data_IF_444607936479
#
_entry.id   IF_444607936479
#
_cell.length_a   1.000
_cell.length_b   1.000
_cell.length_c   1.000
_cell.angle_alpha   90.00
_cell.angle_beta   90.00
_cell.angle_gamma   90.00
#
_symmetry.space_group_name_H-M   'P 1'
#
loop_
_entity.id
_entity.type
_entity.pdbx_description
1 polymer ?
#
# COMPACT_ATOMS: atom_id res chain seq x y z
N UNK A 1 16.28 2.68 -12.93
CA UNK A 1 15.24 3.39 -13.15
C UNK A 1 13.98 2.85 -13.14
N UNK A 2 13.19 2.68 -12.01
CA UNK A 2 11.70 2.06 -11.80
C UNK A 2 11.16 2.92 -12.88
N UNK A 3 10.19 2.73 -13.66
CA UNK A 3 9.15 2.93 -14.29
C UNK A 3 8.26 3.50 -13.66
N UNK A 4 7.78 2.71 -12.37
CA UNK A 4 7.23 3.08 -11.16
C UNK A 4 7.41 4.58 -10.92
N UNK A 5 8.28 5.26 -10.69
CA UNK A 5 9.09 6.20 -10.09
C UNK A 5 9.09 7.37 -11.42
N UNK A 6 8.02 7.16 -12.22
CA UNK A 6 8.45 8.38 -13.55
C UNK A 6 7.20 9.26 -13.78
N UNK A 7 7.27 10.30 -13.63
CA UNK A 7 5.96 11.26 -14.50
C UNK A 7 4.87 10.53 -15.67
N UNK A 8 5.15 9.40 -16.01
CA UNK A 8 4.92 8.74 -17.48
C UNK A 8 4.26 7.45 -16.61
N UNK A 9 4.47 6.92 -15.48
CA UNK A 9 4.09 5.53 -14.96
C UNK A 9 2.38 5.74 -15.08
N UNK A 10 1.79 6.47 -14.82
CA UNK A 10 0.54 6.96 -14.91
C UNK A 10 -0.33 6.71 -15.76
N UNK A 11 0.67 7.72 -16.73
CA UNK A 11 0.12 7.66 -18.36
C UNK A 11 0.17 6.50 -19.59
N UNK A 12 1.43 5.60 -18.94
CA UNK A 12 1.34 4.42 -19.58
C UNK A 12 0.21 3.36 -18.76
N UNK A 13 0.07 3.27 -17.46
CA UNK A 13 -0.86 2.31 -16.88
C UNK A 13 -2.21 2.62 -17.59
N UNK A 14 -2.53 3.99 -17.88
CA UNK A 14 -3.75 4.29 -18.14
C UNK A 14 -4.09 3.71 -19.65
N UNK A 15 -2.89 4.01 -20.38
CA UNK A 15 -3.11 3.23 -21.80
C UNK A 15 -2.94 1.57 -22.11
N UNK A 16 -2.69 1.20 -21.11
CA UNK A 16 -2.19 -0.35 -21.04
C UNK A 16 -3.08 -0.95 -20.23
N UNK A 17 -4.14 -0.78 -19.32
CA UNK A 17 -5.10 -1.17 -18.49
C UNK A 17 -6.20 -1.35 -19.48
N UNK A 18 -6.90 -0.57 -20.28
CA UNK A 18 -7.52 -0.91 -21.98
C UNK A 18 -7.86 -2.32 -22.15
N UNK A 19 -6.05 -2.47 -22.84
CA UNK A 19 -6.02 -3.69 -23.27
C UNK A 19 -5.60 -4.67 -22.41
N UNK A 20 -5.12 -4.46 -21.24
CA UNK A 20 -5.17 -5.40 -20.76
C UNK A 20 -6.72 -5.93 -20.21
N UNK A 21 -7.71 -5.60 -19.77
CA UNK A 21 -8.88 -5.71 -19.82
C UNK A 21 -9.90 -6.31 -20.85
N UNK A 22 -9.17 -6.32 -22.10
CA UNK A 22 -9.18 -6.77 -23.64
C UNK A 22 -8.79 -8.11 -23.66
N UNK A 23 -7.80 -8.18 -23.09
CA UNK A 23 -7.04 -9.67 -23.35
C UNK A 23 -7.38 -9.98 -22.34
N UNK A 24 -7.73 -9.90 -21.51
CA UNK A 24 -8.44 -11.36 -20.43
C UNK A 24 -9.71 -11.33 -20.60
N UNK A 25 -10.61 -10.57 -21.20
CA UNK A 25 -11.74 -10.80 -21.72
C UNK A 25 -12.01 -11.67 -22.58
N UNK A 26 -11.30 -11.94 -23.73
CA UNK A 26 -10.78 -12.88 -24.64
C UNK A 26 -10.10 -14.18 -24.26
N UNK A 27 -9.40 -13.81 -23.07
CA UNK A 27 -8.77 -15.39 -22.40
C UNK A 27 -10.26 -15.81 -21.67
N UNK A 28 -10.76 -15.14 -20.87
CA UNK A 28 -11.81 -16.17 -19.97
C UNK A 28 -12.50 -16.75 -21.28
N UNK A 29 -13.60 -15.67 -21.81
CA UNK A 29 -14.08 -16.33 -23.04
C UNK A 29 -13.92 -17.35 -23.70
N UNK A 30 -12.56 -17.49 -24.17
CA UNK A 30 -11.71 -18.48 -25.28
C UNK A 30 -11.26 -20.04 -24.07
N UNK A 31 -11.47 -19.50 -22.70
CA UNK A 31 -11.19 -20.71 -21.48
C UNK A 31 -12.84 -21.34 -21.37
N UNK A 32 -13.55 -19.96 -21.46
CA UNK A 32 -14.88 -21.00 -20.95
C UNK A 32 -15.25 -21.80 -22.36
N UNK A 33 -15.04 -21.74 -23.41
CA UNK A 33 -15.62 -22.17 -24.69
C UNK A 33 -14.88 -23.80 -24.71
N UNK A 34 -13.64 -23.57 -23.39
CA UNK A 34 -13.25 -25.33 -23.55
C UNK A 34 -14.01 -26.29 -22.92
N UNK A 35 -15.10 -25.72 -21.86
CA UNK A 35 -15.93 -26.45 -20.94
C UNK A 35 -16.84 -26.67 -21.31
N UNK A 36 -17.14 -28.63 -21.68
CA UNK A 36 -18.20 -28.74 -21.36
C UNK A 36 -19.08 -29.15 -20.60
N UNK A 37 -20.20 -28.05 -20.95
CA UNK A 37 -21.06 -27.29 -19.49
C UNK A 37 -22.03 -29.26 -19.38
N UNK A 38 -22.44 -29.77 -20.13
CA UNK A 38 -23.20 -31.03 -19.74
C UNK A 38 -22.29 -32.07 -18.86
N UNK A 39 -21.20 -32.19 -19.09
CA UNK A 39 -20.54 -33.18 -18.60
C UNK A 39 -20.05 -32.70 -16.94
N UNK A 40 -20.20 -31.07 -16.94
CA UNK A 40 -19.33 -30.41 -15.90
C UNK A 40 -20.86 -30.63 -15.05
N UNK A 41 -22.18 -30.33 -15.65
CA UNK A 41 -23.54 -30.46 -14.58
C UNK A 41 -23.65 -31.65 -13.99
N UNK A 42 -23.27 -32.97 -14.45
CA UNK A 42 -23.38 -34.61 -14.22
C UNK A 42 -21.99 -34.35 -13.14
N UNK A 43 -21.27 -34.14 -13.23
CA UNK A 43 -20.08 -33.93 -12.21
C UNK A 43 -19.67 -33.44 -11.47
N UNK A 44 -20.51 -31.97 -10.63
CA UNK A 44 -20.42 -30.91 -10.21
C UNK A 44 -19.97 -30.97 -9.12
N UNK A 45 -20.43 -32.55 -7.99
CA UNK A 45 -20.39 -32.42 -6.59
C UNK A 45 -18.48 -33.25 -6.90
N UNK A 46 -18.03 -33.80 -7.96
CA UNK A 46 -17.04 -33.97 -7.85
C UNK A 46 -15.96 -33.44 -8.29
N UNK A 47 -16.22 -32.62 -9.04
CA UNK A 47 -15.70 -31.11 -9.57
C UNK A 47 -15.22 -29.87 -8.26
N UNK A 48 -16.29 -29.78 -8.06
CA UNK A 48 -16.33 -28.82 -6.36
C UNK A 48 -15.71 -29.57 -5.51
N UNK A 49 -15.67 -30.59 -5.29
CA UNK A 49 -14.95 -31.38 -4.21
C UNK A 49 -13.39 -31.25 -3.90
N UNK A 50 -12.71 -31.52 -5.93
CA UNK A 50 -11.80 -31.68 -5.96
C UNK A 50 -11.29 -30.18 -6.03
N UNK A 51 -11.72 -29.34 -6.31
CA UNK A 51 -11.49 -28.08 -6.85
C UNK A 51 -11.55 -27.10 -5.46
N UNK A 52 -12.04 -27.69 -4.13
CA UNK A 52 -11.93 -27.32 -2.74
C UNK A 52 -10.19 -27.86 -2.12
N UNK A 53 -10.32 -29.02 -2.26
CA UNK A 53 -9.14 -29.78 -2.08
C UNK A 53 -7.55 -29.02 -2.76
N UNK A 54 -7.97 -29.03 -3.96
CA UNK A 54 -6.47 -28.19 -4.61
C UNK A 54 -6.57 -26.93 -3.76
N UNK A 55 -7.46 -26.12 -3.91
CA UNK A 55 -7.27 -24.79 -3.95
C UNK A 55 -6.92 -24.81 -1.98
N UNK A 56 -7.40 -25.49 -1.36
CA UNK A 56 -7.33 -25.57 0.70
C UNK A 56 -5.79 -26.43 0.10
N UNK A 57 -4.93 -26.87 -0.18
CA UNK A 57 -3.66 -27.05 -0.71
C UNK A 57 -2.45 -26.27 -0.87
N UNK A 58 -3.36 -25.48 -2.11
CA UNK A 58 -2.35 -24.23 -2.25
C UNK A 58 -2.34 -23.50 -1.51
N UNK A 59 -3.69 -23.05 -0.85
CA UNK A 59 -3.67 -22.41 0.20
C UNK A 59 -2.52 -22.80 1.72
N UNK A 60 -2.30 -23.61 2.13
CA UNK A 60 -1.86 -23.80 3.26
C UNK A 60 -0.66 -24.03 2.40
N UNK A 61 0.28 -24.33 1.40
CA UNK A 61 1.76 -24.07 0.97
C UNK A 61 2.17 -23.12 1.02
N UNK A 62 1.47 -22.28 0.44
CA UNK A 62 1.77 -20.34 0.60
C UNK A 62 1.31 -19.90 1.77
N UNK A 63 0.41 -20.31 2.44
CA UNK A 63 0.68 -19.89 4.10
C UNK A 63 2.27 -20.58 4.48
N UNK A 64 2.86 -21.63 4.48
CA UNK A 64 3.89 -22.31 5.12
C UNK A 64 4.86 -21.42 3.95
N UNK A 65 5.03 -21.38 3.15
CA UNK A 65 6.30 -20.66 1.97
C UNK A 65 5.95 -18.98 2.94
N UNK A 66 5.28 -18.71 2.89
CA UNK A 66 5.07 -17.15 3.62
C UNK A 66 5.45 -17.29 5.09
N UNK A 67 5.35 -18.28 6.06
CA UNK A 67 5.93 -18.29 7.41
C UNK A 67 7.56 -18.50 7.17
N UNK A 68 7.75 -19.10 6.29
CA UNK A 68 9.10 -19.54 6.17
C UNK A 68 10.40 -17.92 5.98
N UNK A 69 8.92 -17.59 4.74
CA UNK A 69 10.04 -16.29 4.39
C UNK A 69 9.68 -15.12 5.59
N UNK A 70 9.05 -15.15 7.10
CA UNK A 70 8.69 -14.39 7.67
C UNK A 70 7.76 -13.01 7.02
N UNK A 71 6.96 -13.76 6.37
CA UNK A 71 6.07 -12.21 5.68
C UNK A 71 4.73 -12.05 7.03
N UNK A 72 4.86 -11.00 7.25
CA UNK A 72 3.62 -10.34 8.43
C UNK A 72 2.68 -11.54 8.49
N UNK A 73 1.53 -11.86 9.62
CA UNK A 73 0.74 -12.79 8.92
C UNK A 73 -0.25 -12.11 8.51
N UNK A 74 -0.27 -11.04 8.58
CA UNK A 74 -2.04 -10.43 7.87
C UNK A 74 -1.52 -10.33 5.93
N UNK A 75 0.05 -9.68 5.55
CA UNK A 75 0.32 -9.97 4.26
C UNK A 75 0.09 -11.34 3.54
N UNK A 76 0.50 -12.15 4.35
CA UNK A 76 0.86 -13.62 4.56
C UNK A 76 -0.57 -14.29 4.33
N UNK A 77 -1.58 -14.02 4.77
CA UNK A 77 -2.89 -14.73 4.48
C UNK A 77 -3.41 -14.01 3.05
N UNK A 78 -3.11 -12.78 2.68
CA UNK A 78 -3.62 -12.08 1.64
C UNK A 78 -2.81 -12.36 0.18
N UNK A 79 -1.48 -12.78 0.49
CA UNK A 79 -0.69 -13.29 -0.62
C UNK A 79 -0.93 -14.78 -1.13
N UNK A 80 -1.21 -15.62 0.39
CA UNK A 80 -1.75 -16.70 0.13
C UNK A 80 -3.12 -16.89 -0.77
N UNK A 81 -4.02 -15.63 -0.09
CA UNK A 81 -5.24 -16.05 -0.82
C UNK A 81 -5.07 -15.77 -2.15
N UNK A 82 -4.40 -14.64 -2.70
CA UNK A 82 -4.21 -13.97 -3.82
C UNK A 82 -3.40 -15.02 -5.25
N UNK A 83 -2.52 -15.99 -4.61
CA UNK A 83 -2.06 -17.11 -5.20
C UNK A 83 -2.66 -18.51 -4.93
N UNK A 84 -3.65 -18.90 -4.27
CA UNK A 84 -4.49 -20.39 -4.09
C UNK A 84 -5.04 -20.42 -5.71
N UNK A 85 -5.55 -19.63 -6.77
CA UNK A 85 -5.94 -19.80 -7.87
C UNK A 85 -4.88 -20.81 -8.53
N UNK A 86 -5.56 -21.72 -9.61
CA UNK A 86 -5.14 -22.32 -10.37
C UNK A 86 -4.36 -21.70 -11.53
N UNK A 87 -3.29 -21.55 -12.08
CA UNK A 87 -2.58 -20.46 -13.23
C UNK A 87 -3.42 -20.86 -14.26
N UNK A 88 -3.22 -19.84 -14.94
CA UNK A 88 -3.33 -19.69 -16.16
C UNK A 88 -2.83 -20.74 -17.14
N UNK A 89 -1.22 -20.72 -16.99
CA UNK A 89 -0.60 -22.08 -17.30
C UNK A 89 -1.27 -23.28 -17.56
N UNK A 90 -1.93 -23.55 -16.76
CA UNK A 90 -2.89 -25.08 -16.49
C UNK A 90 -3.56 -25.28 -17.88
N UNK A 91 -4.09 -24.31 -18.40
CA UNK A 91 -4.89 -23.94 -19.32
C UNK A 91 -4.33 -23.99 -20.87
N UNK A 92 -3.27 -23.81 -21.16
CA UNK A 92 -2.05 -23.70 -22.06
C UNK A 92 -1.07 -25.21 -22.34
N UNK A 93 -0.68 -25.66 -21.05
CA UNK A 93 -0.24 -26.70 -20.46
C UNK A 93 -1.15 -28.09 -21.01
N UNK A 94 -2.44 -28.12 -20.77
CA UNK A 94 -3.01 -29.10 -21.37
C UNK A 94 -3.51 -29.96 -22.46
N UNK A 95 -3.41 -28.67 -23.72
CA UNK A 95 -3.49 -28.84 -25.14
C UNK A 95 -2.10 -29.44 -25.62
N UNK A 96 -1.18 -28.97 -24.85
CA UNK A 96 -0.01 -29.43 -25.38
C UNK A 96 0.73 -30.72 -24.73
N UNK A 97 -0.04 -31.11 -23.91
CA UNK A 97 0.45 -32.74 -23.36
C UNK A 97 -0.57 -33.81 -23.72
N UNK A 98 -1.84 -33.53 -24.14
CA UNK A 98 -2.34 -34.16 -25.22
C UNK A 98 -2.02 -34.60 -26.75
N UNK A 99 -1.01 -33.38 -27.23
CA UNK A 99 -0.32 -33.87 -28.00
C UNK A 99 0.82 -34.98 -27.62
N UNK A 100 0.80 -35.22 -26.45
CA UNK A 100 2.55 -35.79 -25.94
C UNK A 100 1.94 -37.43 -25.48
N UNK A 101 0.97 -37.38 -24.73
CA UNK A 101 -0.06 -38.18 -23.86
C UNK A 101 -1.27 -38.16 -23.82
N UNK A 102 -2.38 -39.26 -24.17
CA UNK A 102 -3.55 -39.05 -24.17
C UNK A 102 -4.24 -39.23 -22.93
N UNK A 103 -4.59 -37.91 -22.68
CA UNK A 103 -5.13 -37.59 -21.54
C UNK A 103 -6.47 -37.82 -20.98
N UNK A 104 -7.36 -38.57 -20.51
CA UNK A 104 -8.62 -38.66 -20.15
C UNK A 104 -9.48 -37.53 -20.32
N UNK A 105 -10.59 -37.19 -21.12
CA UNK A 105 -11.17 -35.99 -20.88
C UNK A 105 -12.25 -35.71 -19.59
N UNK A 106 -12.02 -36.50 -18.39
CA UNK A 106 -12.55 -36.14 -18.04
C UNK A 106 -11.82 -35.19 -16.83
N UNK A 107 -10.33 -35.75 -16.82
CA UNK A 107 -8.98 -34.83 -16.70
C UNK A 107 -9.08 -33.64 -16.76
N UNK A 108 -9.13 -33.70 -17.86
CA UNK A 108 -9.10 -32.52 -19.08
C UNK A 108 -10.50 -31.37 -18.68
N UNK A 109 -11.30 -31.30 -18.72
CA UNK A 109 -12.44 -31.05 -18.54
C UNK A 109 -12.49 -30.58 -17.21
N UNK A 110 -11.91 -31.55 -16.03
CA UNK A 110 -12.06 -30.68 -14.49
C UNK A 110 -11.21 -29.94 -14.45
N UNK A 111 -9.89 -30.37 -15.13
CA UNK A 111 -9.03 -28.58 -14.57
C UNK A 111 -9.17 -27.55 -15.53
N UNK A 112 -9.77 -27.92 -16.90
CA UNK A 112 -10.53 -26.18 -16.76
C UNK A 112 -11.31 -25.92 -16.49
N UNK A 113 -12.68 -26.99 -15.77
CA UNK A 113 -13.14 -25.79 -14.74
C UNK A 113 -12.90 -25.43 -13.43
N UNK A 114 -11.70 -25.95 -12.92
CA UNK A 114 -11.35 -25.55 -11.94
C UNK A 114 -10.04 -24.57 -12.02
N UNK A 115 -10.03 -24.55 -12.99
CA UNK A 115 -8.59 -23.22 -13.23
C UNK A 115 -9.88 -21.79 -13.35
N UNK A 116 -10.95 -21.95 -14.34
CA UNK A 116 -11.76 -20.71 -14.39
C UNK A 116 -12.68 -20.33 -13.33
N UNK A 117 -12.93 -21.19 -12.80
CA UNK A 117 -13.65 -21.19 -11.22
C UNK A 117 -12.92 -20.68 -10.49
N UNK A 118 -12.18 -21.13 -10.63
CA UNK A 118 -10.90 -20.31 -8.86
C UNK A 118 -10.08 -19.33 -9.39
N UNK A 119 -10.03 -19.20 -10.61
CA UNK A 119 -9.74 -17.46 -10.88
C UNK A 119 -10.72 -16.35 -11.13
N UNK A 120 -12.16 -16.91 -11.44
CA UNK A 120 -13.23 -15.85 -11.07
C UNK A 120 -13.80 -15.95 -10.04
N UNK A 121 -13.35 -16.85 -8.92
CA UNK A 121 -13.56 -16.53 -7.52
C UNK A 121 -12.31 -15.90 -6.92
N UNK A 122 -11.81 -15.77 -6.97
CA UNK A 122 -10.13 -14.91 -6.45
C UNK A 122 -10.39 -13.55 -6.00
N UNK A 123 -11.41 -12.64 -6.68
CA UNK A 123 -11.64 -11.38 -6.14
C UNK A 123 -12.67 -11.32 -5.08
N UNK A 124 -13.68 -12.28 -5.05
CA UNK A 124 -14.40 -12.95 -4.13
C UNK A 124 -13.50 -13.62 -2.53
N UNK A 125 -12.77 -14.43 -2.67
CA UNK A 125 -12.06 -15.08 -1.74
C UNK A 125 -11.09 -13.68 -1.32
N UNK A 126 -10.46 -12.81 -1.88
CA UNK A 126 -9.95 -11.59 -1.93
C UNK A 126 -10.50 -10.68 -0.73
N UNK A 127 -12.44 -10.27 -1.12
CA UNK A 127 -12.83 -9.78 -0.21
C UNK A 127 -13.21 -10.70 1.18
N UNK A 128 -13.36 -11.89 1.08
CA UNK A 128 -13.27 -12.59 2.21
C UNK A 128 -12.50 -13.00 3.09
N UNK A 129 -10.92 -12.93 2.64
CA UNK A 129 -10.18 -12.57 3.18
C UNK A 129 -9.35 -11.19 4.28
N UNK A 130 -9.84 -10.40 3.45
CA UNK A 130 -9.88 -8.97 3.96
C UNK A 130 -10.79 -9.21 5.17
N UNK A 131 -12.09 -9.28 5.54
CA UNK A 131 -12.71 -9.73 6.39
C UNK A 131 -12.49 -11.09 7.72
N UNK A 132 -11.79 -11.82 7.13
CA UNK A 132 -11.44 -12.90 7.87
C UNK A 132 -10.19 -12.82 8.35
N UNK A 133 -9.11 -12.30 7.77
CA UNK A 133 -7.87 -11.80 8.60
C UNK A 133 -7.91 -11.24 9.50
N UNK A 134 -8.44 -10.61 10.26
CA UNK A 134 -8.84 -10.06 12.11
C UNK A 134 -8.47 -11.27 12.68
N UNK A 135 -9.36 -12.21 12.51
CA UNK A 135 -9.91 -13.55 13.05
C UNK A 135 -8.47 -14.57 13.35
N UNK A 136 -8.31 -14.72 11.59
CA UNK A 136 -7.27 -15.91 11.18
C UNK A 136 -6.00 -15.45 12.23
N UNK A 137 -5.47 -14.23 12.20
CA UNK A 137 -4.45 -14.01 12.80
C UNK A 137 -4.29 -13.97 14.55
N UNK A 138 -5.50 -14.49 14.85
CA UNK A 138 -5.30 -15.35 16.03
C UNK A 138 -4.97 -16.62 16.80
N UNK A 139 -4.57 -17.40 15.15
CA UNK A 139 -4.28 -18.44 15.36
C UNK A 139 -2.72 -18.21 15.83
N UNK A 140 -2.14 -18.76 16.80
CA UNK A 140 -1.21 -19.00 17.57
C UNK A 140 -0.28 -19.74 16.12
N UNK A 141 0.79 -19.29 15.72
CA UNK A 141 1.73 -19.68 14.82
C UNK A 141 1.92 -18.72 13.76
N UNK A 142 0.94 -18.06 13.19
CA UNK A 142 0.16 -17.17 12.55
C UNK A 142 0.77 -15.51 12.81
N UNK A 143 0.85 -15.08 13.77
CA UNK A 143 1.88 -14.02 14.47
C UNK A 143 2.92 -14.19 14.74
N UNK A 144 3.65 -13.25 14.27
CA UNK A 144 5.02 -13.16 13.93
C UNK A 144 5.37 -12.93 15.62
N UNK A 145 6.07 -13.55 16.33
CA UNK A 145 6.41 -12.83 17.88
C UNK A 145 6.92 -11.67 17.89
N UNK A 146 7.06 -10.83 17.10
CA UNK A 146 7.28 -9.55 16.60
C UNK A 146 6.26 -8.14 16.49
N UNK A 147 5.39 -9.16 15.79
CA UNK A 147 4.78 -8.11 15.89
C UNK A 147 3.38 -7.86 17.05
N UNK A 148 3.47 -8.52 18.00
CA UNK A 148 2.57 -9.05 18.99
C UNK A 148 3.27 -7.51 20.35
N UNK A 149 4.78 -7.47 20.47
CA UNK A 149 5.74 -6.97 21.11
C UNK A 149 5.30 -5.41 20.38
N UNK A 150 5.82 -5.12 18.74
CA UNK A 150 5.66 -3.92 18.34
C UNK A 150 4.65 -3.23 18.56
N UNK A 151 3.29 -3.96 18.81
CA UNK A 151 2.05 -2.65 18.77
C UNK A 151 1.70 -2.59 20.18
N UNK A 152 1.84 -3.72 20.83
CA UNK A 152 1.32 -3.01 22.28
C UNK A 152 2.32 -2.35 23.11
N UNK A 153 3.49 -2.62 22.91
CA UNK A 153 4.80 -1.71 23.43
C UNK A 153 4.92 -0.35 22.62
N UNK A 154 4.00 -0.47 21.91
CA UNK A 154 3.95 1.10 21.37
C UNK A 154 3.10 1.60 21.59
N UNK A 155 1.76 1.34 21.78
CA UNK A 155 0.63 1.67 22.06
C UNK A 155 1.05 2.82 23.50
N UNK A 156 1.78 1.33 24.31
CA UNK A 156 1.91 1.82 25.66
C UNK A 156 2.87 3.07 25.89
N UNK A 157 3.62 3.33 24.45
CA UNK A 157 4.54 4.66 24.55
C UNK A 157 3.97 5.61 24.06
N UNK A 158 3.35 5.71 23.40
CA UNK A 158 2.32 6.68 22.58
C UNK A 158 1.14 7.28 23.86
N UNK A 159 0.61 6.04 24.86
CA UNK A 159 -0.39 6.44 25.43
C UNK A 159 0.42 7.58 26.27
N UNK A 160 -0.32 8.93 26.65
CA UNK A 160 0.29 9.94 27.29
C UNK A 160 1.25 10.77 26.44
N UNK A 161 1.58 11.00 25.63
CA UNK A 161 1.85 11.93 24.41
C UNK A 161 0.99 12.78 23.92
N UNK A 162 1.48 14.22 24.53
CA UNK A 162 0.48 15.33 23.84
C UNK A 162 1.72 16.37 23.23
N UNK A 163 0.83 16.79 22.40
CA UNK A 163 1.43 18.44 21.67
C UNK A 163 2.79 17.56 20.68
N UNK A 164 2.58 16.53 20.23
CA UNK A 164 3.70 16.00 19.87
C UNK A 164 3.31 16.40 18.39
N UNK A 165 4.42 16.34 17.52
CA UNK A 165 4.40 15.79 15.71
C UNK A 165 4.41 14.68 15.09
N UNK A 166 3.59 14.39 13.82
CA UNK A 166 2.91 13.01 13.34
C UNK A 166 3.78 13.77 12.33
N UNK A 167 4.59 13.16 11.81
CA UNK A 167 5.44 13.39 10.61
C UNK A 167 5.18 11.59 9.74
N UNK A 168 4.63 11.80 8.75
CA UNK A 168 4.45 10.81 7.62
C UNK A 168 5.01 10.68 6.44
N UNK A 169 5.56 9.82 6.31
CA UNK A 169 7.01 9.54 5.03
C UNK A 169 8.29 10.35 5.81
N UNK A 170 9.35 8.91 5.96
CA UNK A 170 10.93 9.21 6.23
C UNK A 170 11.41 9.46 5.19
N UNK A 171 11.77 10.00 4.28
CA UNK A 171 12.10 10.43 3.05
C UNK A 171 13.07 11.63 3.52
N UNK A 172 14.15 11.97 2.53
CA UNK A 172 14.86 13.71 3.02
C UNK A 172 14.29 14.67 3.87
N UNK A 173 12.89 15.01 3.77
CA UNK A 173 12.04 15.95 4.24
C UNK A 173 12.41 15.67 5.50
N UNK A 174 11.31 14.46 5.67
CA UNK A 174 11.08 13.72 7.08
C UNK A 174 12.31 14.04 7.43
N UNK A 175 13.11 13.14 7.33
CA UNK A 175 14.26 13.10 8.40
C UNK A 175 14.56 14.47 9.11
N UNK A 176 14.67 15.24 7.74
CA UNK A 176 15.06 16.65 8.44
C UNK A 176 14.29 17.42 9.25
N UNK A 177 12.71 17.23 9.14
CA UNK A 177 11.88 17.49 9.99
C UNK A 177 12.01 17.53 11.54
N UNK A 178 12.30 16.21 11.21
CA UNK A 178 12.26 14.96 12.62
C UNK A 178 13.47 15.43 12.84
N UNK A 179 14.87 16.22 13.06
CA UNK A 179 15.90 16.30 13.24
C UNK A 179 16.00 17.41 13.59
N UNK A 180 14.99 18.57 13.28
CA UNK A 180 14.89 19.82 13.68
C UNK A 180 13.56 19.89 15.07
N UNK A 181 13.05 19.17 14.61
CA UNK A 181 11.76 19.44 16.07
C UNK A 181 12.39 18.53 17.27
N UNK A 182 12.85 17.38 17.00
CA UNK A 182 13.96 16.68 18.46
C UNK A 182 14.99 17.70 19.02
N UNK A 183 15.63 18.47 18.06
CA UNK A 183 16.53 19.37 19.04
C UNK A 183 15.80 20.60 19.89
N UNK A 184 14.40 20.82 19.60
CA UNK A 184 13.60 21.66 20.12
C UNK A 184 13.15 20.69 21.30
N UNK A 185 13.05 19.52 21.63
CA UNK A 185 12.31 19.13 22.75
C UNK A 185 11.08 18.38 22.36
N UNK A 186 10.45 18.29 20.76
CA UNK A 186 9.31 17.99 20.38
C UNK A 186 9.17 16.86 20.79
N UNK A 187 8.14 15.88 20.60
CA UNK A 187 8.25 14.76 20.84
C UNK A 187 7.48 14.23 19.56
N UNK A 188 8.07 13.33 18.21
CA UNK A 188 7.51 13.09 16.90
C UNK A 188 7.80 11.83 16.72
N UNK A 189 6.42 11.15 16.42
CA UNK A 189 5.62 9.89 15.57
C UNK A 189 5.83 9.77 14.09
N UNK A 190 6.75 9.05 13.89
CA UNK A 190 6.95 8.99 12.91
C UNK A 190 6.51 7.71 11.97
N UNK A 191 5.01 7.42 10.92
CA UNK A 191 5.25 6.80 9.63
C UNK A 191 5.44 6.49 8.59
N UNK A 192 5.63 5.78 8.17
CA UNK A 192 6.37 5.14 6.71
C UNK A 192 5.91 3.88 6.50
N UNK A 193 5.80 3.93 5.10
CA UNK A 193 4.88 2.49 4.52
C UNK A 193 6.47 1.46 4.41
N UNK A 194 7.83 2.04 4.30
CA UNK A 194 9.16 1.33 4.27
C UNK A 194 9.32 0.48 5.53
N UNK A 195 9.35 -0.84 5.78
CA UNK A 195 9.56 -1.47 6.61
C UNK A 195 11.28 -1.47 7.55
N UNK A 196 11.75 -1.01 6.39
CA UNK A 196 13.36 -0.93 6.80
C UNK A 196 13.43 0.33 7.28
N UNK A 197 12.89 1.37 7.11
CA UNK A 197 13.05 2.37 7.73
C UNK A 197 13.05 2.49 9.04
N UNK A 198 11.28 2.22 9.42
CA UNK A 198 10.53 1.98 10.30
C UNK A 198 11.17 0.70 11.81
N UNK A 199 11.94 0.10 11.03
CA UNK A 199 13.24 -1.10 11.50
C UNK A 199 13.97 -0.27 12.56
N UNK A 200 14.72 0.69 11.16
CA UNK A 200 16.29 1.53 11.80
C UNK A 200 15.79 1.99 13.10
N UNK A 201 14.62 3.09 12.40
CA UNK A 201 14.18 4.39 13.53
C UNK A 201 13.86 3.43 14.85
N UNK A 202 13.25 2.66 15.05
CA UNK A 202 13.01 1.65 16.34
C UNK A 202 14.38 1.12 16.87
N UNK A 203 15.04 0.46 16.12
CA UNK A 203 16.22 0.11 16.62
C UNK A 203 17.16 1.54 17.49
N UNK A 204 17.25 2.67 16.83
CA UNK A 204 17.55 4.05 17.41
C UNK A 204 16.74 4.85 18.57
N UNK A 205 15.71 4.18 18.85
CA UNK A 205 15.10 4.51 19.91
C UNK A 205 13.77 4.94 20.11
N UNK A 206 13.22 5.88 18.36
CA UNK A 206 12.61 6.72 18.23
C UNK A 206 10.80 5.86 18.18
N UNK A 207 10.04 6.90 17.95
CA UNK A 207 8.57 6.25 17.58
C UNK A 207 8.51 6.32 16.24
N UNK A 208 8.58 5.17 15.63
CA UNK A 208 7.97 4.84 14.76
C UNK A 208 6.66 3.82 14.21
N UNK A 209 6.08 3.60 13.17
CA UNK A 209 4.77 2.69 12.97
C UNK A 209 5.23 2.42 11.43
N UNK A 210 4.98 1.12 11.15
CA UNK A 210 4.84 0.41 9.65
C UNK A 210 3.11 0.98 9.24
N UNK A 211 3.18 1.61 8.45
CA UNK A 211 1.66 1.82 7.86
C UNK A 211 1.10 3.40 6.97
N UNK A 212 -0.01 3.04 6.81
CA UNK A 212 -0.49 4.06 6.12
C UNK A 212 -1.55 5.28 6.79
N UNK A 213 -1.27 6.22 6.88
CA UNK A 213 -2.30 7.45 7.37
C UNK A 213 -3.29 7.36 7.20
N UNK A 214 -3.82 7.25 6.10
CA UNK A 214 -4.70 7.21 5.24
C UNK A 214 -5.87 5.90 6.14
N UNK A 215 -5.32 4.76 6.82
CA UNK A 215 -6.07 3.67 7.72
C UNK A 215 -6.21 4.66 9.32
N UNK A 216 -7.82 4.35 9.83
CA UNK A 216 -8.25 5.16 10.75
C UNK A 216 -7.45 4.37 12.10
N UNK A 217 -7.06 3.24 11.87
CA UNK A 217 -6.48 2.49 12.95
C UNK A 217 -4.88 3.05 13.42
N UNK A 218 -4.22 3.58 12.12
CA UNK A 218 -2.82 4.28 12.28
C UNK A 218 -2.79 5.82 12.51
N UNK A 219 -4.08 6.25 12.51
CA UNK A 219 -4.35 7.69 13.09
C UNK A 219 -5.08 7.61 14.29
N UNK A 220 -5.42 6.74 14.74
CA UNK A 220 -5.64 6.41 16.07
C UNK A 220 -4.17 5.85 17.09
N UNK A 221 -3.09 5.04 16.35
CA UNK A 221 -1.99 4.42 17.41
C UNK A 221 -1.01 5.98 17.26
N UNK A 222 -1.23 6.79 16.31
CA UNK A 222 -0.18 7.97 16.50
C UNK A 222 -0.97 9.11 17.06
N UNK A 223 -1.90 8.78 17.69
CA UNK A 223 -2.62 9.84 18.52
C UNK A 223 -3.15 11.16 17.99
N UNK A 224 -3.47 11.11 17.22
CA UNK A 224 -4.25 12.35 16.17
C UNK A 224 -5.00 13.63 17.20
N UNK A 225 -5.63 12.91 18.32
CA UNK A 225 -6.71 13.58 18.81
C UNK A 225 -5.81 14.62 19.70
N UNK A 226 -4.43 14.45 20.41
CA UNK A 226 -3.69 14.78 21.53
C UNK A 226 -2.52 15.48 20.09
N UNK A 227 -1.68 15.03 18.90
CA UNK A 227 -1.34 15.77 18.08
C UNK A 227 -1.02 17.24 17.77
N UNK A 228 -0.32 18.26 17.71
CA UNK A 228 0.04 19.55 17.48
C UNK A 228 0.63 19.76 15.74
N UNK A 229 0.99 18.97 15.29
CA UNK A 229 1.39 19.07 14.05
C UNK A 229 1.12 17.39 13.27
N UNK A 230 0.86 17.36 12.40
CA UNK A 230 0.83 16.39 10.98
C UNK A 230 1.42 16.99 9.57
N UNK A 231 2.46 16.52 9.16
CA UNK A 231 3.22 16.81 8.40
C UNK A 231 3.55 15.23 7.06
N UNK A 232 2.40 15.88 6.36
CA UNK A 232 2.98 14.76 4.72
C UNK A 232 3.99 15.47 4.17
N UNK A 233 5.19 14.35 4.25
CA UNK A 233 6.38 14.93 3.90
C UNK A 233 7.23 14.36 2.80
N UNK A 234 6.11 13.57 2.17
CA UNK A 234 6.44 12.89 0.65
C UNK A 234 5.47 13.79 -0.68
N UNK A 235 5.78 13.52 -1.40
CA UNK A 235 5.43 14.41 -2.29
C UNK A 235 4.05 14.48 -3.19
N UNK A 236 2.89 13.47 -3.01
CA UNK A 236 1.68 13.03 -3.40
C UNK A 236 0.99 13.47 -2.29
N UNK A 237 -0.10 14.60 -2.89
CA UNK A 237 -0.96 15.45 -1.97
C UNK A 237 -2.46 14.11 -2.36
N UNK A 238 -2.51 13.03 -2.48
CA UNK A 238 -3.49 12.22 -2.50
C UNK A 238 -3.74 11.98 -0.90
N UNK A 239 -3.16 11.41 -0.70
CA UNK A 239 -3.54 10.80 1.42
C UNK A 239 -3.42 12.18 2.08
N UNK A 240 -2.90 13.39 1.96
CA UNK A 240 -3.35 14.24 2.64
C UNK A 240 -4.73 14.69 2.37
N UNK A 241 -5.41 15.18 1.00
CA UNK A 241 -6.38 15.26 0.71
C UNK A 241 -7.25 14.36 1.12
N UNK A 242 -7.43 12.92 0.82
CA UNK A 242 -8.33 11.76 1.73
C UNK A 242 -8.02 12.18 3.15
N UNK A 243 -7.58 12.35 3.80
CA UNK A 243 -7.34 12.10 4.95
C UNK A 243 -7.86 13.73 5.77
N UNK A 244 -7.57 14.80 5.33
CA UNK A 244 -7.68 16.19 5.96
C UNK A 244 -8.91 16.32 6.58
N UNK A 245 -10.10 15.93 6.18
CA UNK A 245 -11.50 16.15 7.06
C UNK A 245 -11.40 15.06 7.88
N UNK A 246 -11.10 14.07 8.20
CA UNK A 246 -11.08 12.83 9.14
C UNK A 246 -10.38 13.30 10.42
N UNK A 247 -9.23 14.38 10.29
CA UNK A 247 -7.99 14.87 10.61
C UNK A 247 -8.52 15.86 11.58
N UNK A 248 -9.22 16.55 10.73
CA UNK A 248 -9.91 17.92 11.39
C UNK A 248 -11.03 17.63 12.08
N UNK A 249 -11.57 16.35 11.97
CA UNK A 249 -12.85 15.94 12.56
C UNK A 249 -12.34 15.00 14.33
N UNK A 250 -11.31 14.46 13.74
CA UNK A 250 -10.77 13.82 15.07
C UNK A 250 -10.07 15.53 16.08
N UNK A 251 -9.14 16.21 15.53
CA UNK A 251 -8.56 17.19 15.98
C UNK A 251 -8.50 18.61 15.58
N UNK A 252 -9.75 19.42 15.55
CA UNK A 252 -10.03 20.82 15.03
C UNK A 252 -8.67 22.00 14.62
N UNK A 253 -8.32 21.51 15.92
CA UNK A 253 -6.96 22.65 16.37
C UNK A 253 -5.39 22.01 15.89
N UNK A 254 -5.38 21.08 14.86
CA UNK A 254 -4.17 20.12 14.24
C UNK A 254 -3.93 21.27 13.20
N UNK A 255 -2.14 21.80 13.54
CA UNK A 255 -1.84 22.15 11.87
C UNK A 255 -1.23 20.77 11.37
N UNK A 256 -1.79 21.27 10.08
CA UNK A 256 -1.49 20.20 8.76
C UNK A 256 -0.67 21.01 7.73
N UNK A 257 0.49 20.20 7.42
CA UNK A 257 1.37 20.44 6.90
C UNK A 257 1.41 19.45 5.30
N UNK A 258 1.21 20.20 4.30
CA UNK A 258 1.67 19.15 3.04
C UNK A 258 2.63 19.48 2.36
N UNK A 259 3.28 18.64 1.57
CA UNK A 259 3.76 18.83 0.52
C UNK A 259 3.26 18.21 -1.08
N UNK A 260 3.89 19.47 -1.69
CA UNK A 260 2.88 19.10 -3.42
C UNK A 260 4.55 19.63 -4.22
N UNK A 261 4.40 18.61 -5.26
CA UNK A 261 4.98 18.70 -6.41
C UNK A 261 5.32 20.11 -7.50
N UNK A 262 3.19 19.94 -7.92
CA UNK A 262 3.30 20.92 -8.66
C UNK A 262 2.05 21.96 -8.49
N UNK A 263 2.11 23.63 -9.21
CA UNK A 263 1.14 24.35 -9.04
C UNK A 263 -0.23 23.89 -8.84
N UNK A 264 -0.24 22.88 -9.68
CA UNK A 264 -2.20 22.22 -9.45
C UNK A 264 -2.15 21.49 -8.26
N UNK A 265 -1.28 20.91 -7.87
CA UNK A 265 -1.54 19.86 -6.53
C UNK A 265 -1.68 20.86 -5.29
N UNK A 266 -1.01 21.86 -5.10
CA UNK A 266 -1.00 23.34 -4.13
C UNK A 266 -2.23 23.80 -4.13
N UNK A 267 -3.33 24.31 -5.16
CA UNK A 267 -4.24 24.91 -5.56
C UNK A 267 -5.13 23.51 -5.08
N UNK A 268 -5.20 22.36 -5.63
CA UNK A 268 -6.15 21.51 -4.67
C UNK A 268 -5.85 21.04 -3.20
N UNK A 269 -5.06 21.21 -2.91
CA UNK A 269 -4.80 21.23 -1.61
C UNK A 269 -5.12 22.76 -0.73
N UNK A 270 -5.03 23.46 -0.93
CA UNK A 270 -5.74 25.01 -0.48
C UNK A 270 -7.11 24.81 -0.69
N UNK A 271 -7.80 24.38 -2.00
CA UNK A 271 -9.36 24.23 -2.24
C UNK A 271 -9.74 23.07 -1.28
N UNK A 272 -8.99 22.09 -0.15
CA UNK A 272 -9.39 21.54 0.20
C UNK A 272 -9.28 21.72 2.38
N UNK A 273 -9.04 23.20 2.33
CA UNK A 273 -8.54 23.76 3.41
C UNK A 273 -7.04 23.96 4.12
N UNK A 274 -6.18 22.76 3.20
CA UNK A 274 -4.92 23.15 3.51
C UNK A 274 -4.04 23.78 3.35
N UNK A 275 -3.90 24.79 4.74
CA UNK A 275 -3.22 26.48 4.49
C UNK A 275 -1.78 26.30 4.07
N UNK A 276 -1.09 25.47 5.05
CA UNK A 276 0.19 25.46 5.21
C UNK A 276 0.55 24.06 4.07
N UNK A 277 0.88 24.39 2.74
CA UNK A 277 1.74 23.47 1.70
C UNK A 277 2.79 23.79 1.15
N UNK A 278 3.80 23.05 1.29
CA UNK A 278 5.34 23.40 0.59
C UNK A 278 5.31 22.87 -0.57
N UNK A 279 5.74 23.64 -1.64
CA UNK A 279 5.73 23.71 -3.06
C UNK A 279 7.47 23.23 -3.79
N UNK A 280 7.44 22.33 -3.41
CA UNK A 280 8.73 21.80 -4.06
C UNK A 280 9.89 22.42 -5.13
N UNK A 281 9.06 22.89 -5.94
CA UNK A 281 9.56 23.69 -7.12
C UNK A 281 10.16 24.95 -7.25
N UNK A 282 9.24 26.01 -5.98
CA UNK A 282 9.13 27.02 -5.52
C UNK A 282 10.21 26.98 -4.73
N UNK A 283 9.97 26.41 -3.79
CA UNK A 283 11.58 26.54 -2.77
C UNK A 283 13.24 26.14 -3.46
N UNK A 284 12.89 25.11 -4.35
CA UNK A 284 13.75 24.69 -5.01
C UNK A 284 14.44 25.92 -5.92
N UNK A 285 13.42 26.79 -6.74
CA UNK A 285 14.05 27.76 -7.52
C UNK A 285 14.45 29.10 -6.25
N UNK A 286 13.80 29.22 -5.35
CA UNK A 286 14.16 29.99 -4.17
C UNK A 286 15.67 30.04 -3.90
N UNK A 287 16.07 28.68 -3.74
CA UNK A 287 17.15 28.24 -3.07
C UNK A 287 18.34 28.40 -4.26
N UNK A 288 18.11 28.36 -5.87
CA UNK A 288 18.87 28.45 -6.75
C UNK A 288 18.90 29.93 -6.67
N UNK A 289 18.06 30.63 -6.55
CA UNK A 289 18.10 32.21 -6.61
C UNK A 289 19.25 33.04 -5.61
N UNK A 290 19.02 32.47 -4.68
CA UNK A 290 19.74 32.75 -3.39
C UNK A 290 21.45 32.02 -3.87
N UNK A 291 21.31 30.76 -4.32
CA UNK A 291 22.96 31.22 -4.60
C UNK A 291 23.21 31.67 -5.80
N UNK A 292 22.47 31.97 -6.93
CA UNK A 292 23.06 32.58 -8.08
C UNK A 292 23.40 33.99 -7.19
N UNK A 293 22.20 34.77 -6.48
CA UNK A 293 22.96 35.78 -6.12
C UNK A 293 24.46 35.90 -5.64
N UNK A 294 24.68 34.85 -4.37
CA UNK A 294 25.60 34.91 -3.66
C UNK A 294 26.83 34.76 -5.04
N UNK A 295 26.98 34.18 -5.79
CA UNK A 295 28.00 33.84 -7.23
C UNK A 295 27.91 35.26 -8.00
N UNK A 296 27.47 36.08 -7.91
CA UNK A 296 26.90 37.74 -8.27
C UNK A 296 27.23 38.82 -7.44
N UNK A 297 27.64 38.47 -5.71
CA UNK A 297 28.20 39.18 -4.97
C UNK A 297 26.99 40.47 -4.70
N UNK A 298 25.73 39.59 -5.21
CA UNK A 298 24.35 40.54 -5.04
C UNK A 298 24.08 40.74 -3.14
N UNK A 299 24.28 41.95 -2.77
CA UNK A 299 23.74 42.01 -1.36
C UNK A 299 22.22 42.53 -1.45
N UNK A 300 21.19 42.25 -1.19
CA UNK A 300 20.02 42.83 -1.09
C UNK A 300 19.67 43.30 0.02
N UNK A 301 19.36 44.84 0.35
CA UNK A 301 19.04 45.58 0.84
C UNK A 301 17.88 45.35 1.79
N UNK A 302 18.00 45.05 2.99
CA UNK A 302 17.46 44.22 4.69
C UNK A 302 15.88 44.36 4.28
N UNK A 303 15.45 46.14 3.50
CA UNK A 303 13.89 46.14 3.15
C UNK A 303 13.45 45.70 1.74
N UNK A 304 13.75 44.86 1.34
CA UNK A 304 13.46 44.30 -0.39
C UNK A 304 12.37 43.22 0.17
N UNK A 305 10.81 43.94 -0.43
CA UNK A 305 9.99 43.53 -0.28
C UNK A 305 9.92 41.62 -0.68
N UNK A 306 9.78 41.12 0.40
CA UNK A 306 9.41 39.44 -0.24
C UNK A 306 8.13 39.48 -1.33
N UNK A 307 8.70 38.97 -2.48
CA UNK A 307 7.84 38.60 -3.85
C UNK A 307 6.96 37.59 -3.02
N UNK A 308 5.63 37.91 -2.31
CA UNK A 308 4.55 37.57 -1.72
C UNK A 308 3.28 37.42 -2.70
N UNK A 309 3.50 35.54 -3.43
CA UNK A 309 2.63 34.98 -4.76
C UNK A 309 1.54 34.39 -4.02
#
# INVERSE_FOLDING_TARGET
MCIRDSYYSHRVLSEVLPFKDLFLTIFFVSAGLLIDIDDLWEHIGHVATFAAFVLAIKFVACIVAASFLKIPGRMGIMASTALTNVGEFSLVLIPFMQEITPIPALVTTNVYAIAAVSMGMTPLLMKAARKLTPLLVRIPGLKTKRERLSVETMITRVEGIKNHAIICGYGPVGRRLHESLSQYGIPCIIIDLNADTVKTLLNDGHLAFLGDIQHQITMDLAGIRTARLIAFTFPDPAPALSTYMQIKGANANITVIARAKFRSEVASLHHAGIANVIHDEMETGAAAVRLAKLSFDIIEPADAPTLSH
#
